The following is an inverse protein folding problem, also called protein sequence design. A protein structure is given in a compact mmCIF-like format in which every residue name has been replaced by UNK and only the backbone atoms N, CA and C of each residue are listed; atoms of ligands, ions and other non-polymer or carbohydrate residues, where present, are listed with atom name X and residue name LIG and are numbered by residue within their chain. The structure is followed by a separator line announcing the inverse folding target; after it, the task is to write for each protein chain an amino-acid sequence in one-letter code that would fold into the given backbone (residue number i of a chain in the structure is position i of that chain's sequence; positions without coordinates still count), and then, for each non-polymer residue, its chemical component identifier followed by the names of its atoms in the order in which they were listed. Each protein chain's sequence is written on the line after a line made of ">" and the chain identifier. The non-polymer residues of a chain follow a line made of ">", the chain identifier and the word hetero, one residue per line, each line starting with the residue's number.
data_IF_836154849611
#
_entry.id   IF_836154849611
#
_cell.length_a   1.000
_cell.length_b   1.000
_cell.length_c   1.000
_cell.angle_alpha   90.00
_cell.angle_beta   90.00
_cell.angle_gamma   90.00
#
_symmetry.space_group_name_H-M   'P 1'
#
loop_
_entity.id
_entity.type
_entity.pdbx_description
1 polymer ?
#
# COMPACT_ATOMS: atom_id res chain seq x y z
N UNK A 1 -6.17 -10.35 10.56
CA UNK A 1 -7.06 -10.59 9.07
C UNK A 1 -5.49 -10.53 8.42
N UNK A 2 -5.45 -11.32 7.40
CA UNK A 2 -4.28 -11.36 6.60
C UNK A 2 -4.58 -10.77 4.72
N UNK A 3 -4.03 -9.84 4.51
CA UNK A 3 -4.43 -9.22 3.29
C UNK A 3 -3.29 -9.44 2.09
N UNK A 4 -3.48 -10.01 1.20
CA UNK A 4 -2.57 -9.75 -0.09
C UNK A 4 -2.37 -8.64 -0.82
N UNK A 5 -1.40 -7.83 -0.36
CA UNK A 5 -1.18 -6.36 -1.02
C UNK A 5 -0.78 -6.12 -2.16
N UNK A 6 -1.23 -5.96 -3.42
CA UNK A 6 -0.88 -5.95 -4.82
C UNK A 6 -0.98 -4.36 -4.89
N UNK A 7 0.81 -3.71 -5.60
CA UNK A 7 1.12 -2.66 -5.72
C UNK A 7 1.04 -2.85 -7.25
N UNK A 8 0.14 -1.17 -7.73
CA UNK A 8 0.33 -0.90 -9.18
C UNK A 8 1.44 -0.99 -9.66
N UNK A 9 1.89 -1.18 -10.92
CA UNK A 9 3.40 -0.78 -11.72
C UNK A 9 3.56 0.76 -11.67
N UNK A 10 2.55 1.45 -11.63
CA UNK A 10 2.98 3.10 -11.51
C UNK A 10 3.24 3.07 -9.99
N UNK A 11 2.88 2.48 -8.93
CA UNK A 11 2.96 2.70 -8.05
C UNK A 11 4.49 1.84 -7.60
N UNK A 12 5.02 0.92 -8.30
CA UNK A 12 6.34 0.38 -8.32
C UNK A 12 7.24 1.35 -8.98
N UNK A 13 6.64 1.89 -9.75
CA UNK A 13 7.33 3.39 -10.75
C UNK A 13 7.75 4.29 -10.34
N UNK A 14 6.96 4.48 -9.25
CA UNK A 14 7.07 5.63 -8.19
C UNK A 14 8.34 5.45 -6.83
N UNK A 15 7.96 3.94 -6.58
CA UNK A 15 8.96 3.30 -5.46
C UNK A 15 10.36 3.39 -5.74
N UNK A 16 10.57 3.05 -6.92
CA UNK A 16 11.58 3.21 -7.85
C UNK A 16 12.53 4.42 -7.90
N UNK A 17 11.95 5.41 -8.06
CA UNK A 17 11.96 6.75 -8.12
C UNK A 17 12.48 7.94 -7.12
N UNK A 18 11.91 7.24 -5.68
CA UNK A 18 11.61 7.18 -4.76
C UNK A 18 12.94 6.96 -4.27
N UNK A 19 13.59 8.18 -2.55
CA UNK A 19 14.75 7.53 -2.08
C UNK A 19 14.70 6.65 -1.25
N UNK A 20 15.86 5.98 -0.79
CA UNK A 20 15.84 4.44 -0.22
C UNK A 20 15.00 4.55 1.15
N UNK A 21 15.34 5.86 1.62
CA UNK A 21 14.76 6.08 3.24
C UNK A 21 13.41 5.67 2.82
N UNK A 22 12.66 6.58 2.13
CA UNK A 22 10.94 6.64 1.65
C UNK A 22 10.79 4.89 1.48
N UNK A 23 11.34 4.12 0.58
CA UNK A 23 11.42 2.92 0.19
C UNK A 23 11.22 2.25 1.38
N UNK A 24 11.79 2.14 2.41
CA UNK A 24 12.22 1.56 4.11
C UNK A 24 10.45 1.73 4.31
N UNK A 25 10.18 3.17 4.58
CA UNK A 25 8.77 3.66 5.25
C UNK A 25 7.78 2.90 4.85
N UNK A 26 8.22 2.40 3.47
CA UNK A 26 6.65 2.48 2.51
C UNK A 26 6.79 0.64 1.96
N UNK A 27 8.00 0.21 2.38
CA UNK A 27 8.03 -1.65 3.14
C UNK A 27 7.12 -1.88 4.28
N UNK A 28 7.42 -1.06 5.24
CA UNK A 28 7.03 -0.85 6.44
C UNK A 28 5.68 -1.01 6.37
N UNK A 29 4.97 0.04 6.03
CA UNK A 29 3.67 0.47 6.02
C UNK A 29 2.81 -0.40 5.20
N UNK A 30 3.34 -1.29 4.27
CA UNK A 30 2.55 -2.56 3.47
C UNK A 30 2.91 -3.59 4.72
N UNK A 31 3.83 -3.65 5.14
CA UNK A 31 3.97 -5.32 6.02
C UNK A 31 2.89 -5.02 7.35
N UNK A 32 2.78 -3.77 7.57
CA UNK A 32 1.30 -3.51 8.28
C UNK A 32 0.19 -3.62 7.86
N UNK A 33 0.25 -3.08 6.72
CA UNK A 33 -1.08 -3.39 5.70
C UNK A 33 -1.89 -4.77 5.50
N UNK A 34 -0.54 -5.45 5.23
CA UNK A 34 -1.38 -6.89 5.23
C UNK A 34 -1.83 -6.86 6.87
N UNK A 35 -0.92 -7.11 7.58
CA UNK A 35 -1.84 -7.48 8.92
C UNK A 35 -2.32 -6.30 9.53
N UNK A 36 -3.30 -6.56 9.01
CA UNK A 36 -4.67 -5.79 9.72
C UNK A 36 -5.27 -4.21 8.89
N UNK A 37 -4.31 -3.88 8.26
CA UNK A 37 -4.68 -3.11 7.28
C UNK A 37 -4.44 -1.35 7.43
N UNK A 38 -3.32 -1.69 9.21
CA UNK A 38 -3.35 -0.37 9.82
C UNK A 38 -2.43 0.25 9.18
N UNK A 39 -2.86 1.72 9.25
CA UNK A 39 -2.15 2.99 8.86
C UNK A 39 -2.70 4.11 8.53
N UNK A 40 -2.12 5.03 8.22
CA UNK A 40 -2.22 6.17 6.99
C UNK A 40 -2.51 5.70 5.60
N UNK A 41 -3.76 5.05 5.33
CA UNK A 41 -4.37 4.06 4.43
C UNK A 41 -5.93 4.53 4.28
N UNK A 42 -6.13 5.17 2.78
CA UNK A 42 -7.64 5.21 2.65
C UNK A 42 -7.99 4.47 1.83
N UNK A 43 -9.45 3.59 2.19
CA UNK A 43 -9.85 3.04 1.26
C UNK A 43 -10.52 3.74 0.40
N UNK A 44 -10.31 3.84 -1.68
CA UNK A 44 -10.53 4.30 -2.77
C UNK A 44 -12.53 4.22 -2.49
N UNK A 45 -13.51 5.19 -2.08
CA UNK A 45 -14.84 5.04 -2.20
C UNK A 45 -15.05 4.69 -3.63
N UNK A 46 -15.37 3.54 -4.44
CA UNK A 46 -15.95 3.27 -5.16
C UNK A 46 -15.47 1.41 -5.48
N UNK A 47 -14.37 1.17 -5.24
CA UNK A 47 -13.23 0.20 -4.99
C UNK A 47 -13.44 -1.04 -4.03
N UNK A 48 -14.13 -2.28 -3.98
CA UNK A 48 -14.56 -2.78 -2.79
C UNK A 48 -12.64 -3.29 -1.90
N UNK A 49 -11.63 -3.39 -3.10
CA UNK A 49 -10.48 -3.65 -2.45
C UNK A 49 -9.13 -2.78 -3.35
N UNK A 50 -9.62 -1.93 -3.45
CA UNK A 50 -8.29 -0.12 -3.57
C UNK A 50 -8.23 0.58 -2.28
N UNK A 51 -6.59 0.99 -2.26
CA UNK A 51 -6.53 1.72 -0.72
C UNK A 51 -5.66 2.76 -1.34
N UNK A 52 -5.55 4.03 -0.85
CA UNK A 52 -4.47 5.05 -1.25
C UNK A 52 -3.59 5.05 0.08
N UNK A 53 -2.70 4.39 -0.05
CA UNK A 53 -1.43 4.84 0.82
C UNK A 53 -0.45 6.19 0.86
N UNK A 54 -0.66 6.92 2.32
CA UNK A 54 0.08 8.04 1.83
C UNK A 54 1.19 7.83 2.98
N UNK A 55 2.35 8.47 2.46
CA UNK A 55 3.92 8.29 2.95
C UNK A 55 4.43 9.57 2.27
N UNK A 56 3.96 10.73 3.57
CA UNK A 56 4.53 12.14 3.67
C UNK A 56 4.13 12.37 2.07
N UNK A 57 4.72 13.12 1.41
CA UNK A 57 4.24 13.62 -0.13
C UNK A 57 3.98 13.05 -0.97
N UNK A 58 4.58 11.52 -1.21
CA UNK A 58 4.31 10.57 -1.95
C UNK A 58 2.95 9.51 -1.32
N UNK A 59 2.16 9.31 -2.72
CA UNK A 59 0.81 8.99 -2.51
C UNK A 59 0.70 8.21 -3.38
N UNK A 60 0.55 6.28 -3.21
CA UNK A 60 0.18 4.99 -3.94
C UNK A 60 -0.72 4.54 -3.57
N UNK A 61 -1.71 4.09 -4.91
CA UNK A 61 -2.63 3.30 -5.29
C UNK A 61 -2.08 1.94 -4.79
N UNK A 62 -3.09 1.05 -3.87
CA UNK A 62 -2.57 -0.24 -4.10
C UNK A 62 -3.89 -1.28 -3.76
N UNK A 63 -4.36 -2.46 -4.68
CA UNK A 63 -4.75 -3.46 -4.03
C UNK A 63 -5.11 -4.59 -3.42
N UNK A 64 -5.97 -4.25 -2.03
CA UNK A 64 -5.49 -5.65 -1.64
C UNK A 64 -6.91 -6.94 -1.41
N UNK A 65 -6.39 -8.32 -1.51
CA UNK A 65 -7.22 -9.42 -2.05
C UNK A 65 -6.71 -9.87 -0.26
N UNK A 66 -8.36 -10.00 0.27
CA UNK A 66 -8.17 -11.18 1.20
C UNK A 66 -7.85 -12.39 1.34
N UNK A 67 -7.14 -12.89 2.15
CA UNK A 67 -6.27 -14.18 1.95
C UNK A 67 -7.02 -14.89 2.53
N UNK A 68 -8.73 -15.59 1.86
CA UNK A 68 -8.63 -16.29 2.37
C UNK A 68 -8.02 -18.21 2.70
N UNK A 69 -7.86 -18.56 3.50
CA UNK A 69 -7.11 -19.40 3.56
C UNK A 69 -7.92 -21.09 3.35
#
# INVERSE_FOLDING_TARGET
>A
MEYEVEISDEAKAKLRATPKEIRRTIGCKIFLLQNDLSGDVQKLRGSTNEYRLRVGNYQYCLNSKERRS
#
